data_IF_505737940072
#
_entry.id   IF_505737940072
#
_cell.length_a   1.000
_cell.length_b   1.000
_cell.length_c   1.000
_cell.angle_alpha   90.00
_cell.angle_beta   90.00
_cell.angle_gamma   90.00
#
_symmetry.space_group_name_H-M   'P 1'
#
loop_
_entity.id
_entity.type
_entity.pdbx_description
1 polymer ?
#
# COMPACT_ATOMS: atom_id res chain seq x y z
N UNK A 1 6.60 0.00 -5.56
CA UNK A 1 7.30 -1.18 -4.45
C UNK A 1 7.87 -1.97 -4.74
N UNK A 2 7.19 -3.28 -5.20
CA UNK A 2 7.76 -4.62 -5.80
C UNK A 2 9.13 -4.29 -6.30
N UNK A 3 9.14 -3.54 -7.58
CA UNK A 3 9.67 -3.23 -8.31
C UNK A 3 11.29 -3.15 -8.81
N UNK A 4 11.58 -2.58 -7.16
CA UNK A 4 12.71 -2.04 -6.57
C UNK A 4 13.49 -2.28 -5.27
N UNK A 5 12.06 -2.96 -4.23
CA UNK A 5 12.86 -3.23 -3.38
C UNK A 5 11.73 -4.48 -2.17
N UNK A 6 12.14 -5.14 -1.04
CA UNK A 6 11.43 -5.78 -0.50
C UNK A 6 11.18 -7.07 -0.72
N UNK A 7 11.20 -7.48 -1.99
CA UNK A 7 10.80 -8.46 -3.02
C UNK A 7 12.34 -9.41 -3.83
N UNK A 8 12.91 -9.63 -3.79
CA UNK A 8 13.86 -10.69 -4.02
C UNK A 8 14.96 -9.83 -4.94
N UNK A 9 15.88 -8.96 -4.45
CA UNK A 9 17.25 -8.59 -5.65
C UNK A 9 17.24 -8.92 -7.10
N UNK A 10 17.35 -10.69 -6.97
CA UNK A 10 17.81 -11.32 -7.81
C UNK A 10 16.47 -11.18 -9.36
N UNK A 11 15.29 -10.81 -8.93
CA UNK A 11 13.91 -10.64 -9.77
C UNK A 11 13.68 -9.09 -10.43
N UNK A 12 14.44 -8.22 -10.06
CA UNK A 12 14.17 -6.86 -10.02
C UNK A 12 14.96 -6.70 -11.32
N UNK A 13 14.20 -6.21 -12.49
CA UNK A 13 14.48 -5.84 -13.84
C UNK A 13 13.74 -4.36 -13.96
N UNK A 14 14.75 -3.12 -14.49
CA UNK A 14 13.72 -2.01 -14.69
C UNK A 14 12.99 -2.05 -15.66
N UNK A 15 13.50 -2.89 -16.92
CA UNK A 15 12.49 -2.59 -18.20
C UNK A 15 11.74 -3.54 -17.88
N UNK A 16 11.32 -4.83 -17.85
CA UNK A 16 10.63 -5.00 -17.20
C UNK A 16 9.12 -4.42 -16.50
N UNK A 17 9.67 -3.73 -15.34
CA UNK A 17 8.71 -3.21 -14.63
C UNK A 17 8.54 -1.80 -15.17
N UNK A 18 9.04 -1.21 -15.92
CA UNK A 18 8.22 -0.52 -16.30
C UNK A 18 7.50 -0.85 -17.34
N UNK A 19 7.58 -1.87 -18.07
CA UNK A 19 6.09 -2.19 -19.22
C UNK A 19 5.45 -2.61 -18.16
N UNK A 20 5.51 -3.36 -17.09
CA UNK A 20 4.51 -3.66 -16.00
C UNK A 20 3.80 -1.93 -15.61
N UNK A 21 4.22 -1.01 -15.44
CA UNK A 21 3.67 0.24 -15.11
C UNK A 21 2.80 1.02 -16.12
N UNK A 22 3.25 1.28 -17.51
CA UNK A 22 2.46 0.90 -19.12
C UNK A 22 1.82 0.45 -19.08
N UNK A 23 1.63 -1.35 -18.94
CA UNK A 23 0.65 -2.22 -19.07
C UNK A 23 -0.44 -2.20 -18.19
N UNK A 24 -0.43 -1.58 -16.84
CA UNK A 24 -1.35 -0.91 -16.13
C UNK A 24 -2.16 0.45 -16.21
N UNK A 25 -1.49 1.31 -17.07
CA UNK A 25 -1.75 2.22 -17.19
C UNK A 25 -2.69 1.82 -18.49
N UNK A 26 -2.45 1.20 -19.82
CA UNK A 26 -3.43 0.79 -20.40
C UNK A 26 -4.33 0.03 -20.12
N UNK A 27 -4.50 -0.97 -19.02
CA UNK A 27 -5.52 -1.50 -18.43
C UNK A 27 -6.49 -0.87 -17.63
N UNK A 28 -6.46 0.84 -17.63
CA UNK A 28 -7.21 1.60 -17.11
C UNK A 28 -6.95 2.21 -15.23
N UNK A 29 -5.35 1.58 -14.83
CA UNK A 29 -5.08 2.09 -13.91
C UNK A 29 -4.24 3.37 -13.68
N UNK A 30 -4.82 4.62 -12.74
CA UNK A 30 -4.52 5.62 -12.46
C UNK A 30 -3.67 5.90 -11.97
N UNK A 31 -3.69 5.39 -10.88
CA UNK A 31 -2.88 5.79 -9.36
C UNK A 31 -1.43 5.33 -9.27
N UNK A 32 -0.36 5.62 -9.04
CA UNK A 32 0.75 5.09 -9.00
C UNK A 32 1.32 5.60 -7.46
N UNK A 33 1.50 4.64 -6.36
CA UNK A 33 2.08 5.06 -4.95
C UNK A 33 3.47 4.00 -5.06
N UNK A 34 4.34 5.24 -4.86
CA UNK A 34 5.46 5.26 -4.37
C UNK A 34 5.89 5.86 -3.16
N UNK A 35 7.31 5.82 -3.09
CA UNK A 35 8.37 6.38 -1.49
C UNK A 35 9.36 6.79 -1.78
N UNK A 36 10.10 7.54 -1.52
CA UNK A 36 11.80 8.24 -1.72
C UNK A 36 12.50 7.02 -0.84
N UNK A 37 11.87 6.11 0.23
CA UNK A 37 13.14 4.92 0.59
C UNK A 37 13.20 3.57 -0.15
N UNK A 38 11.75 3.83 -1.16
CA UNK A 38 11.64 2.41 -1.89
C UNK A 38 13.28 2.16 -2.86
N UNK A 39 13.74 1.35 -2.35
CA UNK A 39 15.07 0.80 -3.78
C UNK A 39 16.30 1.87 -3.18
N UNK A 40 16.38 2.39 -2.34
CA UNK A 40 16.11 3.67 -2.06
C UNK A 40 16.49 4.51 -3.15
N UNK A 41 15.16 5.01 -3.61
CA UNK A 41 14.72 6.47 -4.26
C UNK A 41 15.09 5.97 -6.04
N UNK A 42 15.59 4.95 -5.94
CA UNK A 42 15.50 4.01 -7.64
C UNK A 42 14.06 3.76 -8.02
N UNK A 43 12.88 3.62 -7.09
CA UNK A 43 11.49 3.33 -7.53
C UNK A 43 10.92 4.94 -8.27
N UNK A 44 11.37 6.45 -7.44
CA UNK A 44 10.73 7.42 -8.00
C UNK A 44 11.29 7.52 -9.21
N UNK A 45 12.78 7.11 -9.42
CA UNK A 45 13.00 7.35 -11.03
C UNK A 45 12.77 6.48 -11.89
N UNK A 46 12.23 5.37 -11.81
CA UNK A 46 11.20 4.18 -12.44
C UNK A 46 10.09 5.16 -13.05
N UNK A 47 9.28 5.82 -11.62
CA UNK A 47 8.29 5.84 -11.82
C UNK A 47 8.24 7.74 -12.32
N UNK A 48 9.33 8.38 -12.29
CA UNK A 48 9.82 9.58 -13.64
C UNK A 48 10.14 9.39 -14.44
N UNK A 49 10.42 8.33 -15.28
CA UNK A 49 10.44 7.89 -16.77
C UNK A 49 9.23 7.75 -16.75
N UNK A 50 8.66 7.12 -16.17
CA UNK A 50 6.76 6.86 -16.81
C UNK A 50 6.38 8.39 -16.99
N UNK A 51 6.42 9.09 -15.76
CA UNK A 51 5.77 10.63 -15.29
C UNK A 51 6.41 11.36 -16.77
N UNK A 52 7.11 11.16 -17.48
CA UNK A 52 8.21 11.94 -18.58
C UNK A 52 7.22 11.81 -19.73
N UNK A 53 6.23 11.15 -19.84
CA UNK A 53 5.63 10.58 -21.15
C UNK A 53 4.52 10.65 -21.10
N UNK A 54 3.46 10.03 -19.69
CA UNK A 54 2.21 9.85 -19.34
C UNK A 54 2.06 10.63 -18.40
N UNK A 55 2.13 11.96 -17.76
CA UNK A 55 2.29 12.73 -16.45
C UNK A 55 0.15 12.86 -16.61
N UNK A 56 0.19 13.47 -18.03
CA UNK A 56 -1.82 13.61 -17.65
C UNK A 56 -2.62 11.97 -17.48
N UNK A 57 -2.14 11.12 -17.40
CA UNK A 57 -2.64 9.64 -17.01
C UNK A 57 -2.54 9.12 -15.77
N UNK A 58 -2.10 9.86 -15.09
CA UNK A 58 -1.35 9.62 -13.71
C UNK A 58 -1.59 10.48 -12.34
N UNK A 59 -2.07 9.64 -11.49
CA UNK A 59 -2.36 10.14 -10.06
C UNK A 59 -1.11 9.73 -9.54
N UNK A 60 -0.11 10.66 -9.11
CA UNK A 60 1.23 9.96 -8.49
C UNK A 60 1.24 10.22 -7.19
N UNK A 61 1.57 9.07 -6.19
CA UNK A 61 1.36 9.16 -4.95
C UNK A 61 3.25 8.87 -4.10
N UNK A 62 3.11 9.46 -3.66
CA UNK A 62 4.99 9.27 -3.05
C UNK A 62 5.11 10.19 -1.51
N UNK A 63 5.91 9.45 -0.89
CA UNK A 63 6.07 9.44 0.64
C UNK A 63 7.14 9.95 0.87
N UNK A 64 7.59 10.53 2.41
CA UNK A 64 8.30 10.95 2.87
C UNK A 64 8.53 10.15 4.44
N UNK A 65 9.74 10.85 5.13
CA UNK A 65 8.95 10.22 6.58
C UNK A 65 10.18 9.26 7.07
N UNK A 66 11.12 8.72 6.65
CA UNK A 66 11.17 7.21 6.48
C UNK A 66 12.97 7.55 5.78
N UNK A 67 14.09 6.96 6.78
CA UNK A 67 15.46 7.21 6.45
C UNK A 67 15.41 5.82 6.18
N UNK A 68 16.44 4.97 4.99
CA UNK A 68 16.92 3.88 4.72
C UNK A 68 18.69 3.60 5.09
N UNK A 69 19.06 3.35 6.41
CA UNK A 69 20.60 3.05 6.59
C UNK A 69 20.80 1.48 5.86
N UNK A 70 22.04 1.24 6.07
CA UNK A 70 22.60 0.15 6.05
C UNK A 70 21.92 -1.04 6.70
N UNK A 71 21.46 -0.86 7.90
CA UNK A 71 20.86 -2.10 8.93
C UNK A 71 19.56 -2.17 9.36
N UNK A 72 19.18 -0.26 9.29
CA UNK A 72 17.80 -0.30 9.89
C UNK A 72 17.06 0.82 9.34
N UNK A 73 16.06 1.12 9.40
CA UNK A 73 14.91 2.26 9.04
C UNK A 73 14.74 3.29 9.90
N UNK A 74 15.00 4.64 10.12
CA UNK A 74 14.93 5.75 11.02
C UNK A 74 13.79 6.35 10.30
N UNK A 75 12.95 6.85 11.76
CA UNK A 75 11.75 7.66 11.22
C UNK A 75 12.61 9.30 11.23
N UNK A 76 11.93 10.21 10.98
CA UNK A 76 12.46 11.82 10.00
C UNK A 76 11.32 12.62 9.98
N UNK A 77 10.92 13.03 11.36
CA UNK A 77 9.54 14.02 10.78
C UNK A 77 10.29 15.94 10.94
N UNK A 78 11.22 16.06 10.75
CA UNK A 78 11.61 17.27 10.96
C UNK A 78 11.43 18.02 9.56
N UNK A 79 10.37 19.26 9.77
CA UNK A 79 10.25 20.37 8.87
C UNK A 79 10.84 20.20 7.72
N UNK A 80 12.65 20.70 8.14
CA UNK A 80 13.68 20.98 7.15
C UNK A 80 13.89 19.99 6.42
N UNK A 81 13.83 18.49 6.94
CA UNK A 81 14.02 17.29 6.35
C UNK A 81 13.06 17.05 4.99
N UNK A 82 11.50 17.06 5.71
CA UNK A 82 9.97 16.66 4.97
C UNK A 82 10.33 17.68 3.63
N UNK A 83 10.78 18.94 3.80
CA UNK A 83 10.82 19.59 2.93
C UNK A 83 11.59 19.42 1.69
N UNK A 84 12.91 19.43 1.73
CA UNK A 84 14.14 19.04 0.94
C UNK A 84 13.69 17.06 0.42
N UNK A 85 13.24 16.62 0.69
CA UNK A 85 12.88 15.12 0.61
C UNK A 85 11.72 15.37 -0.11
N UNK A 86 10.76 15.97 -0.40
CA UNK A 86 9.81 16.79 -1.11
C UNK A 86 10.69 17.27 -2.53
N UNK A 87 11.29 18.36 -2.57
CA UNK A 87 12.30 18.79 -3.27
C UNK A 87 13.09 17.44 -4.00
N UNK A 88 13.40 16.85 -3.51
CA UNK A 88 14.23 15.43 -4.21
C UNK A 88 13.48 14.78 -4.61
N UNK A 89 12.26 14.12 -4.37
CA UNK A 89 11.28 13.48 -5.08
C UNK A 89 10.89 14.13 -5.93
N UNK A 90 10.25 15.22 -6.17
CA UNK A 90 10.15 15.96 -7.49
C UNK A 90 11.14 15.89 -8.72
N UNK A 91 12.59 15.58 -7.99
CA UNK A 91 13.68 16.12 -8.96
C UNK A 91 13.44 14.37 -9.57
N UNK A 92 13.34 13.38 -8.94
CA UNK A 92 13.31 12.16 -8.96
C UNK A 92 12.09 11.90 -9.61
N UNK A 93 10.65 12.35 -9.45
CA UNK A 93 9.46 11.70 -10.70
C UNK A 93 9.82 12.67 -11.53
N UNK A 94 10.30 14.08 -11.75
CA UNK A 94 10.35 14.74 -13.24
C UNK A 94 9.06 15.38 -13.27
N UNK A 95 8.66 15.65 -12.19
CA UNK A 95 7.16 16.33 -12.14
C UNK A 95 7.58 17.86 -11.25
N UNK A 96 6.44 18.53 -11.34
CA UNK A 96 6.41 20.00 -11.08
C UNK A 96 5.81 19.90 -9.42
N UNK A 97 4.78 18.61 -9.76
CA UNK A 97 3.84 18.81 -8.05
C UNK A 97 3.32 17.12 -8.25
N UNK A 98 3.27 17.00 -7.12
CA UNK A 98 3.04 15.33 -6.28
C UNK A 98 1.60 15.86 -6.10
N UNK A 99 0.50 14.66 -6.70
CA UNK A 99 -1.04 14.42 -6.19
C UNK A 99 -1.08 14.21 -4.69
N UNK A 100 -0.36 13.52 -4.18
CA UNK A 100 -0.28 12.48 -3.00
C UNK A 100 0.77 12.62 -2.37
N UNK A 101 1.01 13.33 -1.47
CA UNK A 101 2.09 13.52 -0.34
C UNK A 101 1.88 12.95 0.88
N UNK A 102 2.57 11.86 1.21
CA UNK A 102 2.20 10.87 2.41
C UNK A 102 3.47 10.99 3.31
N UNK A 103 2.99 11.26 4.95
CA UNK A 103 3.90 11.02 6.19
C UNK A 103 4.00 9.24 5.81
N UNK A 104 5.08 9.00 5.80
CA UNK A 104 5.33 7.06 6.09
C UNK A 104 5.08 6.51 7.45
N UNK A 105 5.78 7.63 8.44
CA UNK A 105 5.82 6.89 9.72
C UNK A 105 5.97 8.10 9.87
N UNK A 106 5.32 8.80 11.20
CA UNK A 106 5.73 9.97 12.30
C UNK A 106 6.83 9.37 12.82
N UNK A 107 7.66 10.59 13.51
CA UNK A 107 8.91 10.33 14.08
C UNK A 107 8.27 10.72 15.36
N UNK A 108 9.01 9.70 16.22
CA UNK A 108 8.31 9.78 17.96
C UNK A 108 9.29 11.34 18.38
N UNK A 109 10.42 11.56 18.03
CA UNK A 109 10.72 12.50 18.44
C UNK A 109 10.32 13.58 17.75
N UNK A 110 9.73 14.32 17.07
CA UNK A 110 9.10 15.18 16.44
C UNK A 110 7.42 15.02 16.74
N UNK A 111 7.10 15.91 17.59
CA UNK A 111 5.52 16.78 16.96
C UNK A 111 4.96 15.89 15.98
N UNK A 112 4.08 15.22 16.03
CA UNK A 112 3.36 15.12 14.12
C UNK A 112 2.99 16.41 13.74
N UNK A 113 2.16 17.25 14.45
CA UNK A 113 1.56 18.36 13.91
C UNK A 113 2.46 19.48 13.07
N UNK A 114 4.24 19.74 13.67
CA UNK A 114 5.19 20.39 13.12
C UNK A 114 5.62 19.53 12.05
N UNK A 115 5.77 18.08 11.75
CA UNK A 115 5.98 17.62 10.38
C UNK A 115 4.93 17.77 9.55
N UNK A 116 3.68 17.81 10.04
CA UNK A 116 2.33 18.14 9.17
C UNK A 116 2.24 19.18 8.96
N UNK A 117 2.65 20.61 9.51
CA UNK A 117 2.73 21.59 8.96
C UNK A 117 3.65 22.24 8.10
N UNK A 118 4.74 21.64 8.10
CA UNK A 118 5.86 21.87 6.93
C UNK A 118 5.10 20.77 5.58
N UNK A 119 4.62 19.81 5.89
CA UNK A 119 3.60 19.27 4.43
C UNK A 119 2.41 20.08 4.46
N UNK A 120 2.09 21.23 5.02
CA UNK A 120 0.41 21.91 4.70
C UNK A 120 1.54 23.48 3.80
N UNK A 121 2.41 23.62 4.13
CA UNK A 121 3.50 24.78 3.81
C UNK A 121 3.93 24.29 1.82
N UNK A 122 3.75 23.07 1.81
CA UNK A 122 4.54 22.45 0.28
C UNK A 122 3.17 22.35 -0.44
N UNK A 123 1.69 22.30 0.24
CA UNK A 123 0.45 22.36 -0.49
C UNK A 123 0.35 24.03 -0.72
N UNK A 124 0.54 24.96 0.01
CA UNK A 124 0.76 26.43 0.07
C UNK A 124 1.76 26.72 -1.40
N UNK A 125 2.72 26.32 -1.07
CA UNK A 125 3.71 26.73 -1.91
C UNK A 125 3.51 25.87 -3.49
N UNK A 126 2.49 24.63 -3.90
CA UNK A 126 1.88 24.37 -5.24
C UNK A 126 2.73 23.08 -5.35
N UNK A 127 3.77 22.76 -4.43
CA UNK A 127 4.49 21.39 -4.87
C UNK A 127 3.37 20.31 -4.81
N UNK A 128 2.47 19.99 -3.67
CA UNK A 128 1.75 19.26 -3.65
C UNK A 128 0.50 19.14 -3.56
N UNK A 129 -0.22 18.53 -4.22
CA UNK A 129 -2.12 18.97 -4.36
C UNK A 129 -2.82 18.52 -2.91
N UNK A 130 -2.25 17.42 -2.11
CA UNK A 130 -3.21 16.64 -1.40
C UNK A 130 -2.09 16.05 -0.30
N UNK A 131 -2.28 15.89 1.34
CA UNK A 131 -1.66 15.13 2.02
C UNK A 131 -2.36 13.94 2.37
N UNK A 132 -1.40 13.02 2.66
CA UNK A 132 -1.82 11.29 3.09
C UNK A 132 -1.00 11.08 4.62
N UNK A 133 -1.35 10.03 5.32
CA UNK A 133 -1.15 9.41 6.02
C UNK A 133 -0.97 8.18 6.01
N UNK A 134 0.40 7.63 6.87
CA UNK A 134 0.60 6.00 6.11
C UNK A 134 0.33 5.09 7.95
N UNK A 135 -0.73 4.48 8.27
CA UNK A 135 -0.70 4.10 9.49
C UNK A 135 0.35 3.32 9.82
N UNK A 136 0.42 3.68 11.37
CA UNK A 136 1.34 2.86 11.96
C UNK A 136 1.25 1.08 11.71
N UNK A 137 2.08 0.02 10.92
CA UNK A 137 1.87 -0.97 11.22
C UNK A 137 2.20 -1.76 12.43
N UNK A 138 1.64 -3.05 12.47
CA UNK A 138 1.47 -3.88 13.93
C UNK A 138 2.88 -4.13 14.39
N UNK A 139 4.50 -3.42 13.45
CA UNK A 139 5.80 -3.75 14.20
C UNK A 139 5.75 -2.30 15.30
N UNK A 140 4.55 -2.06 15.33
CA UNK A 140 5.15 -0.65 16.53
C UNK A 140 4.57 -0.62 18.08
N UNK A 141 3.60 -1.82 18.40
CA UNK A 141 3.46 -1.55 19.57
C UNK A 141 2.28 -3.42 19.66
N UNK A 142 2.25 -4.79 20.57
CA UNK A 142 2.01 -5.96 20.58
C UNK A 142 0.42 -5.49 20.38
N UNK A 143 -0.33 -4.76 19.94
CA UNK A 143 -1.34 -4.76 19.92
C UNK A 143 -2.41 -5.66 18.63
N UNK A 144 -3.28 -6.22 18.50
CA UNK A 144 -4.29 -7.35 18.17
C UNK A 144 -5.46 -6.83 17.72
N UNK A 145 -6.23 -6.86 16.48
CA UNK A 145 -7.68 -6.31 15.98
C UNK A 145 -7.57 -5.11 16.49
N UNK A 146 -8.67 -4.39 16.56
CA UNK A 146 -9.12 -2.99 16.56
C UNK A 146 -8.36 -2.06 17.29
N UNK A 147 -7.37 -2.31 18.31
CA UNK A 147 -6.72 -1.73 19.02
C UNK A 147 -5.00 -1.40 18.51
N UNK A 148 -4.85 -2.02 17.28
CA UNK A 148 -4.12 -1.47 16.29
C UNK A 148 -3.82 -0.35 15.65
N UNK A 149 -5.03 0.66 15.31
CA UNK A 149 -5.27 1.55 14.48
C UNK A 149 -5.25 2.74 15.79
N UNK A 150 -5.30 2.40 16.92
CA UNK A 150 -5.66 3.54 17.80
C UNK A 150 -4.29 4.44 17.58
N UNK A 151 -3.07 4.39 17.31
CA UNK A 151 -2.14 5.23 17.43
C UNK A 151 -2.73 6.00 16.20
N UNK A 152 -2.62 5.34 15.02
CA UNK A 152 -2.62 6.29 13.68
C UNK A 152 -4.26 6.99 14.10
N UNK A 153 -5.41 6.82 14.72
CA UNK A 153 -6.29 7.46 14.85
C UNK A 153 -6.06 8.68 15.86
N UNK A 154 -5.05 8.41 16.63
CA UNK A 154 -4.46 9.93 17.54
C UNK A 154 -3.79 10.61 16.93
N UNK A 155 -2.92 10.03 15.77
CA UNK A 155 -2.36 11.29 15.34
C UNK A 155 -2.97 12.18 14.00
N UNK A 156 -3.96 10.85 13.53
CA UNK A 156 -4.94 11.35 12.28
C UNK A 156 -6.06 12.69 13.00
N UNK A 157 -6.51 12.53 14.43
CA UNK A 157 -6.80 13.65 15.25
C UNK A 157 -6.10 14.80 15.21
N UNK A 158 -4.66 14.58 15.30
CA UNK A 158 -3.91 15.59 15.55
C UNK A 158 -3.25 16.00 14.16
N UNK A 159 -3.03 16.02 13.39
CA UNK A 159 -2.89 16.08 12.05
C UNK A 159 -4.11 17.13 11.50
N UNK A 160 -5.16 16.65 11.28
CA UNK A 160 -6.73 17.10 10.78
C UNK A 160 -6.86 18.34 11.48
N UNK A 161 -6.75 18.65 12.74
CA UNK A 161 -6.12 20.15 13.85
C UNK A 161 -5.29 21.19 12.40
N UNK A 162 -4.48 20.51 12.15
CA UNK A 162 -3.39 21.43 11.34
C UNK A 162 -4.14 21.92 9.76
N UNK A 163 -3.96 21.02 8.80
CA UNK A 163 -4.06 20.89 7.17
C UNK A 163 -5.10 19.54 6.93
N UNK A 164 -6.10 19.52 6.55
CA UNK A 164 -6.82 18.42 6.24
C UNK A 164 -6.32 17.37 5.57
N UNK A 165 -6.64 15.87 5.80
CA UNK A 165 -6.39 15.09 5.53
C UNK A 165 -6.91 14.43 4.18
N UNK A 166 -6.17 14.27 3.15
CA UNK A 166 -7.21 13.48 2.15
C UNK A 166 -6.68 12.12 1.83
N UNK A 167 -5.98 11.41 2.81
CA UNK A 167 -5.75 10.09 1.81
C UNK A 167 -5.23 9.66 3.45
N UNK A 168 -6.00 8.30 3.70
CA UNK A 168 -5.02 7.50 4.89
C UNK A 168 -4.84 6.11 4.43
N UNK A 169 -3.44 5.45 4.08
CA UNK A 169 -3.17 4.19 3.64
C UNK A 169 -2.75 3.59 4.85
N UNK A 170 -3.12 1.86 4.94
CA UNK A 170 -3.12 0.81 5.76
C UNK A 170 -3.16 -0.12 5.04
N UNK A 171 -3.01 -1.30 6.05
CA UNK A 171 -3.40 -2.62 5.69
C UNK A 171 -4.37 -2.85 5.50
N UNK A 172 -4.75 -3.54 3.97
CA UNK A 172 -6.50 -4.22 4.24
C UNK A 172 -6.52 -5.14 2.81
N UNK A 173 -6.76 -6.46 3.60
CA UNK A 173 -6.96 -7.23 2.33
C UNK A 173 -7.48 -8.48 3.47
N UNK A 174 -8.11 -9.80 2.69
CA UNK A 174 -8.81 -10.89 2.82
C UNK A 174 -8.44 -10.97 4.18
N UNK A 175 -7.18 -10.98 4.78
CA UNK A 175 -6.84 -11.73 5.61
C UNK A 175 -6.01 -11.00 6.47
N UNK A 176 -6.48 -9.62 6.47
CA UNK A 176 -5.84 -8.44 7.56
C UNK A 176 -7.27 -7.72 7.24
N UNK A 177 -8.27 -7.85 7.46
CA UNK A 177 -9.02 -6.99 7.62
C UNK A 177 -9.65 -5.76 8.64
N UNK A 178 -8.97 -5.66 9.36
CA UNK A 178 -9.05 -4.73 10.94
C UNK A 178 -9.00 -3.30 10.92
N UNK A 179 -8.27 -2.82 9.18
CA UNK A 179 -8.52 -1.52 8.85
C UNK A 179 -10.23 -1.02 9.06
N UNK A 180 -11.09 -2.21 8.87
CA UNK A 180 -12.59 -2.12 8.34
C UNK A 180 -13.45 -1.58 9.78
N UNK A 181 -12.84 -1.97 11.14
CA UNK A 181 -13.59 -1.42 12.21
C UNK A 181 -12.97 -0.35 12.81
N UNK A 182 -12.15 0.55 12.39
CA UNK A 182 -11.50 1.78 12.80
C UNK A 182 -11.77 2.95 11.73
N UNK A 183 -10.41 2.56 10.68
CA UNK A 183 -10.09 3.16 10.31
C UNK A 183 -11.06 3.47 9.03
N UNK A 184 -11.63 2.83 8.35
CA UNK A 184 -12.13 2.83 7.23
C UNK A 184 -14.00 3.79 7.36
N UNK A 185 -14.01 3.59 8.99
CA UNK A 185 -15.39 4.14 9.03
C UNK A 185 -14.81 5.78 9.69
N UNK A 186 -13.88 5.72 10.15
CA UNK A 186 -13.31 7.22 10.26
C UNK A 186 -13.18 8.27 9.08
N UNK A 187 -12.24 7.49 8.32
CA UNK A 187 -12.24 8.06 6.55
C UNK A 187 -13.94 7.99 5.75
N UNK A 188 -14.82 7.29 6.02
CA UNK A 188 -15.91 7.86 5.22
C UNK A 188 -16.68 8.76 6.57
N UNK A 189 -16.70 9.02 7.68
CA UNK A 189 -17.18 9.99 8.07
C UNK A 189 -16.92 11.15 7.66
N UNK A 190 -15.55 11.71 6.93
CA UNK A 190 -14.75 12.67 6.77
C UNK A 190 -14.52 12.81 5.64
N UNK A 191 -15.13 11.87 4.26
CA UNK A 191 -14.93 12.28 2.87
C UNK A 191 -13.35 11.66 2.73
N UNK A 192 -12.16 10.97 3.60
CA UNK A 192 -11.27 10.59 3.27
C UNK A 192 -10.91 9.70 2.80
N UNK A 193 -10.08 9.47 1.74
CA UNK A 193 -9.79 8.60 0.20
C UNK A 193 -8.97 7.70 1.55
N UNK A 194 -9.23 6.21 0.96
CA UNK A 194 -8.33 4.80 1.74
C UNK A 194 -7.74 4.45 0.97
N UNK A 195 -6.44 4.37 0.58
CA UNK A 195 -5.21 2.99 -0.11
C UNK A 195 -4.91 2.13 0.53
N UNK A 196 -5.67 0.98 0.53
CA UNK A 196 -5.55 -0.07 0.98
C UNK A 196 -4.13 -1.09 0.50
N UNK A 197 -3.02 -0.91 0.82
CA UNK A 197 -2.08 -1.72 1.40
C UNK A 197 -1.78 -2.90 1.05
N UNK A 198 -0.88 -3.46 0.55
CA UNK A 198 -0.71 -4.96 0.68
C UNK A 198 -2.63 -6.22 -0.28
N UNK A 199 -2.84 -5.50 -0.65
CA UNK A 199 -4.44 -5.89 -0.73
C UNK A 199 -4.67 -7.30 -1.39
N UNK A 200 -3.09 -8.00 -1.49
CA UNK A 200 -3.06 -9.24 -1.88
C UNK A 200 -1.84 -9.94 -0.99
N UNK A 201 -1.79 -9.69 0.00
CA UNK A 201 -1.86 -10.42 1.28
C UNK A 201 0.06 -10.82 0.84
N UNK A 202 0.84 -9.53 0.32
CA UNK A 202 2.56 -9.93 -0.18
C UNK A 202 2.13 -11.05 -1.03
N UNK A 203 1.05 -11.39 -2.18
CA UNK A 203 1.02 -12.58 -2.53
C UNK A 203 0.44 -13.71 -2.55
N UNK A 204 0.11 -13.81 -1.19
CA UNK A 204 -0.39 -15.17 -1.17
C UNK A 204 -1.87 -15.38 -1.33
N UNK A 205 -3.01 -14.51 -0.97
CA UNK A 205 -3.90 -14.46 -2.02
C UNK A 205 -4.45 -14.62 -3.43
N UNK A 206 -3.11 -14.50 -3.87
CA UNK A 206 -3.32 -14.96 -5.41
C UNK A 206 -3.20 -16.51 -5.47
N UNK A 207 -3.26 -17.57 -4.65
CA UNK A 207 -2.72 -18.33 -4.62
C UNK A 207 -1.84 -19.50 -5.67
N UNK A 208 -1.05 -18.40 -5.76
CA UNK A 208 0.16 -19.40 -6.38
C UNK A 208 1.38 -19.94 -5.39
N UNK A 209 1.22 -19.34 -4.36
CA UNK A 209 2.37 -19.93 -3.45
C UNK A 209 1.76 -21.26 -2.55
N UNK A 210 2.63 -21.87 -2.43
CA UNK A 210 2.64 -23.30 -1.57
C UNK A 210 3.57 -23.87 -0.69
N UNK A 211 2.99 -23.83 0.53
CA UNK A 211 3.65 -24.29 1.85
C UNK A 211 4.70 -24.75 1.56
N UNK A 212 5.94 -24.55 2.50
CA UNK A 212 7.28 -24.89 2.33
C UNK A 212 8.19 -24.27 1.20
N UNK A 213 7.30 -23.63 0.15
CA UNK A 213 8.58 -22.76 -1.15
C UNK A 213 9.15 -21.96 0.03
N UNK A 214 10.55 -22.45 -0.69
CA UNK A 214 11.55 -21.08 0.35
C UNK A 214 11.56 -19.66 -0.32
N UNK A 215 12.01 -18.56 0.01
CA UNK A 215 12.26 -17.13 -0.46
C UNK A 215 13.55 -16.85 0.23
N UNK A 216 14.07 -16.41 -0.89
CA UNK A 216 15.35 -15.64 -0.89
C UNK A 216 15.72 -14.62 0.33
N UNK A 217 16.90 -14.77 1.32
CA UNK A 217 17.41 -13.72 2.53
C UNK A 217 16.67 -12.39 2.71
N UNK A 218 16.67 -12.00 1.61
CA UNK A 218 16.79 -10.33 1.03
C UNK A 218 14.97 -10.17 1.08
N UNK A 219 14.12 -11.36 0.33
CA UNK A 219 12.97 -10.83 0.22
C UNK A 219 12.03 -10.89 1.90
N UNK A 220 11.24 -10.01 1.91
CA UNK A 220 10.67 -9.80 3.34
C UNK A 220 9.87 -10.69 3.94
N UNK A 221 9.78 -11.48 2.65
CA UNK A 221 8.06 -12.74 3.43
C UNK A 221 9.26 -14.17 4.05
N UNK A 222 10.91 -13.94 3.95
CA UNK A 222 11.20 -14.99 4.54
C UNK A 222 11.81 -14.64 5.74
N UNK A 223 11.33 -14.02 6.26
CA UNK A 223 11.19 -12.96 7.98
C UNK A 223 9.70 -13.22 8.13
N UNK A 224 8.73 -12.94 7.44
CA UNK A 224 7.64 -13.13 7.85
C UNK A 224 6.85 -13.98 8.47
N UNK A 225 6.46 -13.69 9.80
CA UNK A 225 5.46 -15.07 10.00
C UNK A 225 4.84 -15.61 9.70
N UNK A 226 4.01 -15.08 8.95
CA UNK A 226 2.58 -15.55 7.99
C UNK A 226 3.34 -16.49 6.78
N UNK A 227 4.33 -16.51 6.57
CA UNK A 227 5.32 -17.11 5.70
C UNK A 227 5.79 -17.91 5.94
N UNK A 228 6.01 -18.76 7.13
CA UNK A 228 6.65 -20.24 7.60
C UNK A 228 5.42 -21.81 7.02
N UNK A 229 6.45 -22.21 6.70
CA UNK A 229 5.30 -23.83 5.99
C UNK A 229 4.09 -24.26 6.64
N UNK A 230 3.82 -24.21 8.17
CA UNK A 230 3.04 -24.48 8.85
C UNK A 230 2.25 -23.04 8.77
N UNK A 231 2.55 -21.63 9.16
CA UNK A 231 1.35 -20.88 8.80
C UNK A 231 0.67 -20.86 7.57
N UNK A 232 1.72 -20.94 6.53
CA UNK A 232 0.99 -21.15 4.93
C UNK A 232 0.09 -22.27 4.80
N UNK A 233 0.17 -23.10 5.34
CA UNK A 233 -0.42 -24.72 5.43
C UNK A 233 -1.74 -23.72 6.28
N UNK A 234 -1.46 -24.00 7.17
CA UNK A 234 -2.70 -23.31 8.28
C UNK A 234 -3.60 -22.08 7.95
N UNK A 235 -3.18 -21.30 6.72
CA UNK A 235 -3.96 -20.13 6.24
C UNK A 235 -4.47 -20.55 4.24
N UNK A 236 -4.14 -21.58 4.48
CA UNK A 236 -5.06 -22.41 3.26
C UNK A 236 -6.43 -22.43 2.65
N UNK A 237 -7.01 -22.62 3.59
CA UNK A 237 -8.59 -22.69 3.60
C UNK A 237 -8.68 -21.22 3.36
N UNK A 238 -8.43 -20.02 3.17
CA UNK A 238 -8.44 -18.71 3.31
C UNK A 238 -8.65 -18.44 1.62
N UNK A 239 -7.50 -19.12 0.89
CA UNK A 239 -6.96 -19.27 -0.49
C UNK A 239 -8.03 -20.07 -1.20
N UNK A 240 -8.48 -21.38 -1.07
CA UNK A 240 -9.31 -22.21 -1.01
C UNK A 240 -11.26 -21.24 -1.04
N UNK A 241 -11.28 -20.42 0.02
CA UNK A 241 -12.38 -20.24 -0.28
C UNK A 241 -12.36 -18.77 -1.22
N UNK A 242 -11.34 -18.30 -1.17
CA UNK A 242 -11.32 -17.12 -2.89
C UNK A 242 -11.50 -17.94 -3.90
N UNK A 243 -10.58 -19.42 -4.70
CA UNK A 243 -11.00 -19.99 -5.64
C UNK A 243 -12.24 -20.12 -5.89
N UNK A 244 -13.21 -20.96 -4.88
CA UNK A 244 -14.56 -20.83 -5.00
C UNK A 244 -15.51 -20.08 -5.61
N UNK A 245 -15.11 -18.76 -4.68
CA UNK A 245 -15.73 -17.33 -5.22
C UNK A 245 -15.22 -17.60 -6.71
N UNK A 246 -13.93 -17.13 -6.78
CA UNK A 246 -13.56 -17.22 -8.51
C UNK A 246 -13.97 -17.96 -9.17
N UNK A 247 -13.88 -19.02 -9.01
CA UNK A 247 -14.63 -20.54 -10.28
C UNK A 247 -16.42 -19.60 -10.53
N UNK A 248 -16.96 -19.09 -9.71
CA UNK A 248 -18.14 -18.74 -10.00
C UNK A 248 -18.24 -17.78 -10.76
N UNK A 249 -17.19 -16.86 -10.86
CA UNK A 249 -17.09 -15.98 -11.81
C UNK A 249 -16.79 -15.63 -12.91
N UNK A 250 -15.78 -17.26 -12.95
CA UNK A 250 -14.50 -16.91 -14.36
C UNK A 250 -13.60 -16.20 -13.78
N UNK A 251 -13.25 -15.70 -12.91
CA UNK A 251 -11.86 -14.86 -12.48
C UNK A 251 -11.18 -15.58 -11.74
N UNK A 252 -9.90 -14.86 -11.27
CA UNK A 252 -8.66 -15.69 -10.63
C UNK A 252 -8.88 -15.21 -8.78
N UNK A 253 -8.31 -15.94 -8.18
CA UNK A 253 -8.13 -15.35 -6.28
C UNK A 253 -7.77 -13.90 -6.10
N UNK A 254 -6.77 -13.75 -6.59
CA UNK A 254 -6.21 -12.09 -7.03
C UNK A 254 -7.21 -11.26 -7.37
N UNK A 255 -8.01 -11.14 -8.40
CA UNK A 255 -9.29 -10.68 -8.93
C UNK A 255 -10.72 -10.58 -7.59
N UNK A 256 -10.49 -11.48 -7.23
CA UNK A 256 -11.95 -11.66 -5.88
C UNK A 256 -11.21 -10.63 -4.72
N UNK A 257 -10.19 -10.71 -4.46
CA UNK A 257 -9.35 -10.62 -2.99
C UNK A 257 -9.25 -8.87 -3.28
N UNK A 258 -9.25 -8.36 -4.44
CA UNK A 258 -9.10 -6.57 -5.13
C UNK A 258 -10.49 -6.71 -5.56
N UNK A 259 -11.62 -6.85 -5.46
CA UNK A 259 -12.51 -6.70 -5.75
C UNK A 259 -13.56 -6.84 -4.30
N UNK A 260 -13.14 -7.48 -4.02
CA UNK A 260 -13.36 -7.47 -2.16
C UNK A 260 -13.12 -6.01 -1.34
N UNK A 261 -11.37 -5.86 -1.66
CA UNK A 261 -11.41 -4.71 -1.20
C UNK A 261 -11.98 -3.52 -1.84
N UNK A 262 -11.98 -3.54 -3.23
CA UNK A 262 -12.97 -2.63 -3.76
C UNK A 262 -14.19 -2.42 -3.39
N UNK A 263 -15.12 -3.06 -3.01
CA UNK A 263 -16.50 -3.69 -2.18
C UNK A 263 -16.61 -2.72 -0.83
N UNK A 264 -15.42 -2.48 -0.28
CA UNK A 264 -15.40 -1.72 1.14
C UNK A 264 -15.58 -0.31 1.37
N UNK A 265 -16.04 0.33 0.12
CA UNK A 265 -16.27 1.43 -0.16
C UNK A 265 -15.69 2.25 -1.43
N UNK A 266 -17.02 3.35 -1.66
CA UNK A 266 -16.54 4.24 -2.92
C UNK A 266 -15.14 4.74 -2.51
N UNK A 267 -14.70 5.24 -1.52
CA UNK A 267 -13.32 5.68 -1.35
C UNK A 267 -11.90 5.14 -1.08
N UNK A 268 -12.13 3.62 -1.60
CA UNK A 268 -11.19 2.44 -1.15
C UNK A 268 -10.97 2.17 -2.18
N UNK A 269 -9.13 2.53 -2.46
CA UNK A 269 -8.60 1.92 -3.50
C UNK A 269 -7.49 1.27 -3.43
N UNK A 270 -7.44 0.13 -3.74
CA UNK A 270 -6.26 -1.14 -3.55
C UNK A 270 -4.89 -0.86 -4.29
N UNK A 271 -3.78 -0.76 -3.81
CA UNK A 271 -3.01 -0.67 -4.33
C UNK A 271 -1.39 -2.25 -4.27
N UNK A 272 -1.82 -2.24 -5.44
CA UNK A 272 -1.36 -3.88 -5.30
C UNK A 272 -0.11 -4.08 -6.36
N UNK A 273 0.78 -4.33 -5.97
CA UNK A 273 2.09 -4.36 -6.13
C UNK A 273 2.67 -5.69 -7.27
N UNK A 274 2.87 -5.43 -8.50
CA UNK A 274 3.11 -6.16 -9.51
C UNK A 274 4.64 -6.19 -10.88
N UNK A 275 5.12 -7.05 -10.49
CA UNK A 275 6.45 -7.08 -11.55
C UNK A 275 6.29 -7.48 -12.99
N UNK A 276 5.54 -7.90 -13.54
CA UNK A 276 4.84 -8.15 -14.61
C UNK A 276 4.04 -8.20 -15.39
N UNK A 277 3.68 -6.95 -16.69
CA UNK A 277 2.08 -6.92 -17.55
C UNK A 277 1.27 -7.75 -17.01
N UNK A 278 1.62 -9.22 -17.10
CA UNK A 278 -0.01 -10.21 -16.75
C UNK A 278 -0.81 -10.37 -15.41
N UNK A 279 0.45 -9.74 -14.94
CA UNK A 279 0.35 -9.64 -13.26
C UNK A 279 -0.56 -8.20 -12.94
N UNK A 280 -0.60 -7.36 -13.59
CA UNK A 280 -1.14 -5.53 -13.61
C UNK A 280 -2.59 -5.95 -14.63
N UNK A 281 -2.49 -6.44 -15.96
CA UNK A 281 -3.51 -6.42 -16.08
C UNK A 281 -4.98 -7.63 -15.55
N UNK A 282 -4.64 -8.61 -15.04
CA UNK A 282 -4.80 -9.07 -14.13
C UNK A 282 -6.05 -8.37 -12.88
N UNK A 283 -4.65 -7.76 -12.31
CA UNK A 283 -5.05 -6.98 -11.21
C UNK A 283 -6.25 -5.88 -11.42
N UNK A 284 -5.66 -5.31 -13.02
CA UNK A 284 -6.66 -4.30 -13.39
C UNK A 284 -8.27 -4.71 -13.69
N UNK A 285 -8.29 -6.08 -13.66
CA UNK A 285 -9.48 -6.68 -14.15
C UNK A 285 -10.34 -6.96 -13.28
N UNK A 286 -10.13 -6.96 -11.94
CA UNK A 286 -10.50 -6.87 -10.11
C UNK A 286 -11.62 -6.09 -10.25
N UNK A 287 -11.46 -4.73 -11.10
CA UNK A 287 -12.43 -3.09 -11.45
C UNK A 287 -13.77 -3.79 -11.99
N UNK A 288 -13.73 -4.79 -12.75
CA UNK A 288 -15.15 -5.32 -13.18
C UNK A 288 -15.60 -5.84 -12.96
N UNK A 289 -15.15 -6.98 -12.05
CA UNK A 289 -15.62 -7.91 -10.71
C UNK A 289 -16.92 -7.50 -9.56
N UNK A 290 -17.68 -7.78 -10.65
CA UNK A 290 -19.11 -7.54 -9.38
C UNK A 290 -19.30 -8.49 -8.34
N UNK A 291 -18.71 -8.76 -6.83
CA UNK A 291 -19.07 -9.54 -6.47
C UNK A 291 -20.23 -9.02 -5.52
N UNK A 292 -21.37 -10.39 -5.00
CA UNK A 292 -22.43 -10.27 -4.27
C UNK A 292 -22.59 -10.36 -3.08
N UNK A 293 -23.80 -10.09 -2.82
CA UNK A 293 -23.74 -10.22 -1.04
C UNK A 293 -23.41 -11.33 -0.68
N UNK A 294 -23.37 -12.67 -1.30
CA UNK A 294 -23.77 -13.71 -0.93
C UNK A 294 -22.21 -13.95 -1.16
N UNK A 295 -21.12 -13.21 -2.00
CA UNK A 295 -19.58 -13.93 -2.25
C UNK A 295 -19.39 -13.02 -1.09
N UNK A 296 -19.39 -11.85 -0.53
CA UNK A 296 -19.03 -11.28 0.80
C UNK A 296 -19.11 -11.72 2.03
N UNK A 297 -20.72 -12.53 1.72
CA UNK A 297 -21.01 -13.52 3.46
C UNK A 297 -20.05 -14.69 3.48
N UNK A 298 -19.81 -15.35 2.14
CA UNK A 298 -19.18 -16.61 1.74
C UNK A 298 -17.33 -16.25 2.76
N UNK A 299 -16.92 -14.73 2.00
CA UNK A 299 -14.98 -14.32 2.56
C UNK A 299 -15.34 -14.04 3.95
N UNK A 300 -16.77 -13.84 3.93
CA UNK A 300 -16.54 -13.12 5.49
C UNK A 300 -16.37 -14.35 6.55
N UNK A 301 -16.58 -15.26 6.32
CA UNK A 301 -17.09 -16.37 6.94
C UNK A 301 -15.80 -17.67 6.95
N UNK A 302 -14.68 -17.58 6.57
CA UNK A 302 -13.18 -17.95 6.57
C UNK A 302 -12.75 -17.30 7.78
N UNK A 303 -11.95 -18.77 7.90
CA UNK A 303 -11.12 -18.45 8.91
C UNK A 303 -10.25 -17.16 9.39
N UNK A 304 -10.09 -16.51 10.39
CA UNK A 304 -8.82 -15.23 10.61
C UNK A 304 -7.81 -16.03 10.27
N UNK A 305 -6.95 -15.24 9.77
CA UNK A 305 -5.28 -15.38 9.41
C UNK A 305 -4.58 -15.61 10.59
N UNK A 306 -3.73 -16.75 10.85
CA UNK A 306 -3.07 -17.43 11.10
C UNK A 306 -1.66 -16.52 11.36
N UNK A 307 -0.87 -16.48 12.57
CA UNK A 307 1.00 -15.46 12.81
C UNK A 307 0.57 -13.95 12.04
N UNK A 308 0.70 -13.52 13.52
CA UNK A 308 1.37 -12.18 12.89
C UNK A 308 3.03 -11.44 13.28
N UNK A 309 2.91 -10.19 13.07
CA UNK A 309 4.07 -9.68 13.24
C UNK A 309 4.77 -9.70 14.53
N UNK A 310 3.81 -10.10 15.45
CA UNK A 310 3.65 -10.05 16.88
C UNK A 310 4.38 -11.21 17.55
#
# INVERSE_FOLDING_TARGET
>A
MPMSWAYSASRQDGETSLRAVHAALDAGTSLLDTADMYGPFTNELLVGRVLKERRGDVFVSTKCGLLVGEQHIVANGRPGYVKRACDASLRRLQTDVIDLYQLHRADPEVPVEETWGAMAELVTAGKVRSLGLCAVGARAGRRAGAQMHDETLRQLRRVQQVFPVSCVQAELSVWSPEALDALLPWCAARGVGFMAAMPLGNGFLTGTLTPGQGFEPDDVRARHPRFTADMMAANQPIVAGLRRVAEQHGATPAQVALAWVLGQGAQVVPVPGAKRSVWTEENAGAAGLGLTAEDFGEIASLPAARGSWD
#
